data_IF_802165477596
#
_entry.id   IF_802165477596
#
_cell.length_a   1.000
_cell.length_b   1.000
_cell.length_c   1.000
_cell.angle_alpha   90.00
_cell.angle_beta   90.00
_cell.angle_gamma   90.00
#
_symmetry.space_group_name_H-M   'P 1'
#
loop_
_entity.id
_entity.type
_entity.pdbx_description
1 polymer ?
#
# COMPACT_ATOMS: atom_id res chain seq x y z
N UNK A 1 -19.60 27.48 -38.62
CA UNK A 1 -18.47 27.43 -38.73
C UNK A 1 -17.70 27.94 -37.26
N UNK A 2 -16.72 27.05 -36.80
CA UNK A 2 -15.20 27.33 -36.34
C UNK A 2 -14.59 26.15 -35.87
N UNK A 3 -13.85 26.11 -36.49
CA UNK A 3 -12.57 25.41 -37.30
C UNK A 3 -12.45 23.73 -36.64
N UNK A 4 -12.74 22.75 -37.04
CA UNK A 4 -11.64 21.70 -36.72
C UNK A 4 -10.39 21.30 -36.88
N UNK A 5 -9.61 21.42 -35.61
CA UNK A 5 -8.64 20.84 -35.35
C UNK A 5 -8.51 19.23 -34.66
N UNK A 6 -9.08 17.98 -35.71
CA UNK A 6 -8.57 16.62 -35.57
C UNK A 6 -7.15 17.15 -35.05
N UNK A 7 -7.22 16.67 -33.87
CA UNK A 7 -5.94 15.95 -33.09
C UNK A 7 -5.34 14.36 -33.78
N UNK A 8 -4.19 14.89 -34.47
CA UNK A 8 -3.49 13.52 -35.19
C UNK A 8 -2.83 13.16 -33.92
N UNK A 9 -3.34 11.78 -33.90
CA UNK A 9 -2.50 11.04 -32.58
C UNK A 9 -1.11 10.53 -33.72
N UNK A 10 0.16 11.09 -33.36
CA UNK A 10 1.20 10.95 -33.56
C UNK A 10 1.72 9.96 -32.39
N UNK A 11 1.16 8.72 -32.82
CA UNK A 11 1.96 7.79 -32.12
C UNK A 11 3.28 7.57 -31.83
N UNK A 12 4.22 8.71 -31.36
CA UNK A 12 5.25 8.86 -31.08
C UNK A 12 5.77 8.62 -29.38
N UNK A 13 6.39 7.42 -28.79
CA UNK A 13 6.71 7.47 -27.88
C UNK A 13 5.51 7.06 -26.90
N UNK A 14 4.61 5.79 -26.72
CA UNK A 14 4.35 5.21 -25.66
C UNK A 14 5.02 4.71 -24.51
N UNK A 15 5.23 6.05 -23.52
CA UNK A 15 5.77 6.10 -22.25
C UNK A 15 4.80 5.23 -21.48
N UNK A 16 5.89 3.59 -20.96
CA UNK A 16 5.58 2.77 -20.55
C UNK A 16 4.89 3.18 -19.42
N UNK A 17 3.27 2.75 -19.15
CA UNK A 17 2.77 3.54 -17.31
C UNK A 17 3.21 2.55 -16.22
N UNK A 18 4.20 1.56 -16.22
CA UNK A 18 5.10 0.87 -15.74
C UNK A 18 5.84 2.28 -14.75
N UNK A 19 5.79 1.86 -13.31
CA UNK A 19 6.50 2.71 -12.30
C UNK A 19 7.73 2.38 -12.88
N UNK A 20 8.33 3.70 -12.93
CA UNK A 20 9.64 3.93 -13.09
C UNK A 20 10.61 4.17 -11.90
N UNK A 21 11.70 3.86 -11.91
CA UNK A 21 12.74 4.48 -10.34
C UNK A 21 12.64 5.99 -10.45
N UNK A 22 12.29 6.64 -11.23
CA UNK A 22 11.88 8.07 -11.39
C UNK A 22 10.87 8.74 -10.31
N UNK A 23 9.87 8.01 -10.68
CA UNK A 23 8.43 8.08 -10.20
C UNK A 23 8.65 7.46 -8.58
N UNK A 24 9.26 6.56 -8.49
CA UNK A 24 9.24 6.36 -7.09
C UNK A 24 10.16 6.99 -6.02
N UNK A 25 10.70 7.31 -6.92
CA UNK A 25 12.06 8.70 -5.83
C UNK A 25 11.07 9.95 -5.50
N UNK A 26 10.15 10.17 -6.69
CA UNK A 26 9.10 11.51 -6.57
C UNK A 26 8.19 11.06 -5.22
N UNK A 27 7.68 9.93 -5.42
CA UNK A 27 6.60 9.47 -4.50
C UNK A 27 7.02 9.81 -3.50
N UNK A 28 8.58 9.04 -3.14
CA UNK A 28 8.70 8.87 -1.77
C UNK A 28 9.61 10.50 -1.15
N UNK A 29 9.77 11.34 -2.27
CA UNK A 29 9.89 13.06 -1.86
C UNK A 29 8.46 13.75 -1.66
N UNK A 30 7.56 13.35 -1.56
CA UNK A 30 6.30 14.34 -2.06
C UNK A 30 5.62 13.29 -0.80
N UNK A 31 5.76 12.54 -0.57
CA UNK A 31 5.45 11.94 1.33
C UNK A 31 6.64 12.30 2.37
N UNK A 32 7.43 13.07 1.90
CA UNK A 32 8.53 13.54 3.16
C UNK A 32 9.33 12.78 3.84
N UNK A 33 9.41 11.14 2.70
CA UNK A 33 9.63 10.04 3.44
C UNK A 33 11.41 10.02 3.12
N UNK A 34 11.82 10.07 4.08
CA UNK A 34 13.43 9.87 4.55
C UNK A 34 14.26 8.93 5.18
N UNK A 35 15.39 9.23 5.03
CA UNK A 35 16.34 7.90 6.03
C UNK A 35 16.15 8.05 7.44
N UNK A 36 15.85 9.21 7.78
CA UNK A 36 15.13 8.77 9.46
C UNK A 36 13.76 8.07 9.24
N UNK A 37 13.02 7.94 8.65
CA UNK A 37 11.49 6.76 8.65
C UNK A 37 12.38 5.39 8.57
N UNK A 38 13.10 5.44 7.25
CA UNK A 38 13.43 4.35 7.18
C UNK A 38 14.22 3.41 8.33
N UNK A 39 14.87 4.39 9.39
CA UNK A 39 15.20 3.86 10.67
C UNK A 39 13.99 3.41 11.45
N UNK A 40 13.15 4.66 11.35
CA UNK A 40 12.09 4.22 12.53
C UNK A 40 11.17 3.14 12.16
N UNK A 41 11.23 2.84 10.64
CA UNK A 41 10.10 2.27 10.51
C UNK A 41 10.47 1.05 10.35
N UNK A 42 12.10 0.56 10.66
CA UNK A 42 12.55 -0.85 10.29
C UNK A 42 12.46 -0.92 12.38
N UNK A 43 12.60 0.09 13.46
CA UNK A 43 12.44 -0.21 14.44
C UNK A 43 10.80 -0.70 14.66
N UNK A 44 10.03 -0.02 14.24
CA UNK A 44 8.58 -0.22 14.21
C UNK A 44 8.21 -1.99 13.73
N UNK A 45 8.88 -2.46 12.70
CA UNK A 45 9.12 -3.64 11.94
C UNK A 45 9.34 -4.38 13.33
N UNK A 46 10.80 -4.28 14.20
CA UNK A 46 10.72 -5.46 15.64
C UNK A 46 9.70 -5.50 16.48
N UNK A 47 8.50 -4.53 16.05
CA UNK A 47 7.32 -4.70 16.93
C UNK A 47 6.10 -4.81 16.78
N UNK A 48 6.24 -4.68 15.14
CA UNK A 48 4.69 -4.75 14.38
C UNK A 48 4.73 -6.06 13.82
N UNK A 49 5.91 -7.22 13.57
CA UNK A 49 6.65 -7.91 13.30
C UNK A 49 6.02 -10.05 13.70
N UNK A 50 5.67 -9.19 15.23
CA UNK A 50 5.15 -10.59 16.35
C UNK A 50 3.74 -9.82 16.49
N UNK A 51 3.44 -9.19 16.11
CA UNK A 51 1.79 -8.33 16.14
C UNK A 51 0.92 -8.13 15.50
N UNK A 52 1.38 -9.13 14.27
CA UNK A 52 0.96 -8.41 12.63
C UNK A 52 -0.57 -9.59 12.69
N UNK A 53 -0.58 -10.44 13.15
CA UNK A 53 -2.32 -11.46 13.05
C UNK A 53 -2.95 -10.59 14.64
N UNK A 54 -2.96 -10.20 15.35
CA UNK A 54 -3.55 -9.38 16.57
C UNK A 54 -3.86 -7.95 15.83
N UNK A 55 -3.15 -7.47 15.24
CA UNK A 55 -3.31 -5.52 14.15
C UNK A 55 -4.32 -6.24 13.12
N UNK A 56 -4.08 -7.69 12.50
CA UNK A 56 -5.39 -7.52 11.72
C UNK A 56 -6.63 -8.08 12.06
N UNK A 57 -6.94 -8.99 13.39
CA UNK A 57 -7.48 -9.31 14.08
C UNK A 57 -8.50 -7.57 14.65
N UNK A 58 -7.65 -6.86 15.26
CA UNK A 58 -8.59 -5.67 15.71
C UNK A 58 -8.92 -4.86 14.19
N UNK A 59 -8.80 -4.44 13.54
CA UNK A 59 -8.91 -4.20 12.23
C UNK A 59 -9.61 -4.70 11.42
N UNK A 60 -10.05 -6.20 11.26
CA UNK A 60 -10.98 -6.83 11.06
C UNK A 60 -12.11 -6.68 12.09
N UNK A 61 -12.01 -6.57 13.18
CA UNK A 61 -13.51 -6.71 13.83
C UNK A 61 -14.20 -5.28 13.84
N UNK A 62 -13.54 -4.07 13.45
CA UNK A 62 -13.69 -3.13 13.06
C UNK A 62 -14.26 -2.82 11.80
N UNK A 63 -13.83 -3.86 10.57
CA UNK A 63 -14.31 -3.90 9.01
C UNK A 63 -15.90 -4.57 10.03
N UNK A 64 -16.35 -5.46 10.03
CA UNK A 64 -17.47 -6.39 10.39
C UNK A 64 -18.48 -5.47 11.40
N UNK A 65 -17.90 -5.30 12.05
CA UNK A 65 -18.72 -3.83 12.83
C UNK A 65 -19.26 -2.72 12.09
N UNK A 66 -18.69 -2.64 11.02
CA UNK A 66 -19.54 -1.05 9.87
C UNK A 66 -20.11 -1.93 8.81
N UNK A 67 -21.92 -1.80 9.02
CA UNK A 67 -22.73 -2.00 7.86
C UNK A 67 -21.83 -2.06 6.41
N UNK A 68 -21.76 -0.84 6.53
CA UNK A 68 -21.07 -0.65 4.55
C UNK A 68 -19.90 -1.37 4.52
N UNK A 69 -18.92 -1.65 5.45
CA UNK A 69 -17.50 -2.81 4.80
C UNK A 69 -17.84 -3.75 5.39
N UNK A 70 -19.06 -4.49 6.18
CA UNK A 70 -19.33 -5.57 6.83
C UNK A 70 -19.12 -6.48 5.40
N UNK A 71 -20.51 -6.10 4.67
CA UNK A 71 -20.06 -6.78 3.11
C UNK A 71 -19.35 -7.54 2.41
N UNK A 72 -17.97 -7.09 2.60
CA UNK A 72 -16.60 -7.39 1.92
C UNK A 72 -16.44 -8.67 2.53
N UNK A 73 -16.25 -8.50 4.08
CA UNK A 73 -15.86 -9.56 5.29
C UNK A 73 -16.96 -10.40 5.88
N UNK A 74 -18.05 -10.54 5.36
CA UNK A 74 -18.96 -11.37 5.29
C UNK A 74 -19.38 -12.43 4.55
N UNK A 75 -19.59 -13.55 4.95
CA UNK A 75 -20.72 -14.83 4.01
C UNK A 75 -21.55 -15.34 4.89
N UNK A 76 -22.78 -15.30 4.00
CA UNK A 76 -24.57 -15.26 4.60
C UNK A 76 -24.47 -14.42 6.10
N UNK A 77 -24.08 -13.65 5.83
CA UNK A 77 -24.24 -12.23 7.33
C UNK A 77 -23.65 -12.67 8.54
N UNK A 78 -22.58 -13.39 8.04
CA UNK A 78 -21.25 -13.86 9.15
C UNK A 78 -19.61 -13.38 8.86
N UNK A 79 -19.40 -13.22 9.54
CA UNK A 79 -17.99 -12.69 9.39
C UNK A 79 -17.15 -14.16 8.61
N UNK A 80 -16.13 -13.94 7.59
CA UNK A 80 -15.83 -14.60 6.70
C UNK A 80 -14.01 -15.38 7.25
N UNK A 81 -14.48 -16.39 8.46
CA UNK A 81 -13.43 -16.43 9.10
C UNK A 81 -12.32 -17.17 8.16
N UNK A 82 -12.70 -18.23 7.12
CA UNK A 82 -12.09 -18.89 6.37
C UNK A 82 -11.32 -17.50 5.18
N UNK A 83 -12.12 -16.70 4.61
CA UNK A 83 -11.31 -15.47 3.93
C UNK A 83 -10.27 -14.56 4.95
N UNK A 84 -10.45 -14.37 6.50
CA UNK A 84 -9.61 -13.91 7.52
C UNK A 84 -8.06 -15.23 7.71
N UNK A 85 -8.48 -16.33 7.48
CA UNK A 85 -7.39 -16.61 7.51
C UNK A 85 -6.48 -17.10 6.51
N UNK A 86 -7.22 -16.73 5.03
CA UNK A 86 -6.26 -16.67 3.40
C UNK A 86 -5.24 -15.20 3.88
N UNK A 87 -5.65 -14.21 4.91
CA UNK A 87 -5.42 -12.97 4.92
C UNK A 87 -3.97 -12.54 5.85
N UNK A 88 -4.14 -13.41 6.85
CA UNK A 88 -3.18 -13.85 7.82
C UNK A 88 -1.60 -13.87 7.34
N UNK A 89 -1.20 -14.74 6.41
CA UNK A 89 -0.04 -14.84 6.28
C UNK A 89 0.57 -13.46 5.12
N UNK A 90 -0.63 -13.24 4.38
CA UNK A 90 -0.17 -12.39 3.44
C UNK A 90 0.04 -10.94 4.16
N UNK A 91 -1.08 -10.63 4.80
CA UNK A 91 -0.83 -9.06 5.84
C UNK A 91 0.30 -9.22 6.55
N UNK A 92 0.63 -10.15 7.23
CA UNK A 92 1.78 -10.48 8.01
C UNK A 92 3.61 -10.28 7.27
N UNK A 93 3.11 -11.03 5.87
CA UNK A 93 4.10 -11.04 4.87
C UNK A 93 4.59 -9.35 4.56
N UNK A 94 3.29 -8.64 4.18
CA UNK A 94 3.24 -7.41 4.20
C UNK A 94 3.49 -6.58 4.76
N UNK A 95 3.27 -6.72 6.06
CA UNK A 95 3.83 -5.94 7.43
C UNK A 95 5.81 -6.09 7.61
N UNK A 96 5.88 -7.62 7.71
CA UNK A 96 7.82 -7.65 7.54
C UNK A 96 8.38 -7.07 5.81
N UNK A 97 7.56 -7.01 5.10
CA UNK A 97 8.10 -6.29 3.68
C UNK A 97 8.04 -5.27 3.66
N UNK A 98 7.24 -4.48 4.65
CA UNK A 98 7.22 -2.94 4.60
C UNK A 98 8.46 -1.83 5.34
N UNK A 99 8.52 -3.00 6.14
CA UNK A 99 9.30 -2.83 7.63
C UNK A 99 11.19 -3.13 7.49
N UNK A 100 11.58 -4.23 6.34
CA UNK A 100 12.35 -4.89 6.20
C UNK A 100 12.55 -4.53 5.01
N UNK A 101 14.31 -3.70 5.24
CA UNK A 101 15.09 -4.04 3.93
C UNK A 101 15.80 -5.08 4.11
N UNK A 102 16.09 -5.87 2.96
CA UNK A 102 17.46 -6.63 2.55
C UNK A 102 18.45 -6.15 3.27
N UNK A 103 19.41 -6.30 4.28
CA UNK A 103 20.75 -5.96 5.00
C UNK A 103 21.47 -5.70 3.60
N UNK A 104 22.54 -5.05 3.65
CA UNK A 104 23.51 -4.85 3.15
C UNK A 104 22.97 -4.33 1.45
N UNK A 105 21.27 -4.65 0.95
CA UNK A 105 21.25 -3.56 -0.08
C UNK A 105 21.79 -2.49 -0.04
N UNK A 106 22.34 -1.71 -1.26
CA UNK A 106 22.27 0.29 -1.47
C UNK A 106 20.73 0.50 -1.33
N UNK A 107 20.40 1.74 -0.98
CA UNK A 107 18.84 2.30 -1.20
C UNK A 107 18.58 2.31 -2.99
N UNK A 108 19.27 3.08 -3.49
CA UNK A 108 18.89 3.14 -5.38
C UNK A 108 18.61 1.63 -5.76
N UNK A 109 18.91 -0.03 -5.10
CA UNK A 109 19.20 -1.01 -5.23
C UNK A 109 17.91 -1.53 -5.08
N UNK A 110 17.80 -1.16 -4.16
CA UNK A 110 16.45 -1.69 -3.17
C UNK A 110 15.17 -0.94 -3.89
N UNK A 111 15.17 -0.02 -4.45
CA UNK A 111 14.01 1.17 -5.45
C UNK A 111 14.11 0.53 -6.18
N UNK A 112 15.34 -0.26 -6.88
CA UNK A 112 15.06 -0.61 -8.43
C UNK A 112 14.55 -1.87 -8.35
N UNK A 113 14.58 -2.65 -7.44
CA UNK A 113 14.13 -3.86 -7.00
C UNK A 113 12.30 -3.62 -7.36
N UNK A 114 12.13 -2.90 -5.89
CA UNK A 114 10.89 -2.67 -6.32
C UNK A 114 10.28 -1.98 -7.30
N UNK A 115 11.08 -1.18 -8.06
CA UNK A 115 10.16 -0.71 -9.64
C UNK A 115 9.97 -2.08 -10.48
N UNK A 116 11.27 -2.60 -10.74
CA UNK A 116 11.57 -4.15 -11.07
C UNK A 116 9.97 -5.03 -10.66
N UNK A 117 9.69 -5.03 -10.13
CA UNK A 117 8.45 -5.73 -8.94
C UNK A 117 7.45 -5.40 -9.63
N UNK A 118 7.34 -3.77 -9.64
CA UNK A 118 5.74 -3.86 -10.39
C UNK A 118 6.02 -3.75 -11.84
N UNK A 119 7.19 -3.78 -12.64
CA UNK A 119 7.04 -3.97 -14.22
C UNK A 119 6.65 -5.68 -14.01
N UNK A 120 7.42 -6.37 -13.43
CA UNK A 120 7.37 -7.96 -13.53
C UNK A 120 6.34 -8.75 -13.47
N UNK A 121 5.33 -7.69 -12.43
CA UNK A 121 3.75 -8.33 -12.00
C UNK A 121 3.17 -8.73 -12.84
N UNK A 122 2.58 -9.63 -12.83
CA UNK A 122 1.85 -10.21 -13.56
C UNK A 122 0.01 -9.52 -13.68
N UNK A 123 -0.38 -9.61 -14.81
CA UNK A 123 -1.79 -8.32 -15.04
C UNK A 123 -2.87 -9.53 -14.02
N UNK A 124 -3.45 -8.92 -13.75
CA UNK A 124 -4.81 -8.70 -13.13
C UNK A 124 -5.48 -9.92 -14.15
N UNK A 125 -5.73 -10.76 -13.22
CA UNK A 125 -7.05 -11.98 -14.36
C UNK A 125 -8.42 -11.13 -14.91
N UNK A 126 -8.52 -11.80 -15.64
CA UNK A 126 -9.95 -10.87 -16.24
C UNK A 126 -10.83 -10.46 -14.96
N UNK A 127 -10.92 -11.28 -13.80
CA UNK A 127 -12.02 -11.34 -12.54
C UNK A 127 -11.76 -9.94 -11.85
N UNK A 128 -10.76 -9.40 -12.00
CA UNK A 128 -10.20 -8.12 -11.50
C UNK A 128 -9.80 -7.11 -12.56
N UNK A 129 -10.05 -7.21 -13.78
CA UNK A 129 -9.69 -5.88 -14.89
C UNK A 129 -10.74 -4.88 -14.01
N UNK A 130 -11.62 -4.64 -14.14
CA UNK A 130 -12.65 -3.66 -13.50
C UNK A 130 -12.61 -3.11 -12.33
N UNK A 131 -11.80 -2.94 -11.49
CA UNK A 131 -12.19 -2.53 -10.02
C UNK A 131 -12.35 -0.96 -10.27
N UNK A 132 -13.63 -0.74 -10.10
CA UNK A 132 -14.07 0.78 -10.73
C UNK A 132 -13.42 1.75 -9.49
N UNK A 133 -13.49 3.15 -10.14
CA UNK A 133 -12.84 4.38 -10.13
C UNK A 133 -13.45 4.55 -8.25
N UNK A 134 -15.13 4.54 -8.28
CA UNK A 134 -15.53 4.27 -7.11
C UNK A 134 -14.73 3.62 -5.92
N UNK A 135 -14.61 2.66 -6.13
CA UNK A 135 -13.37 1.83 -4.76
C UNK A 135 -11.88 2.44 -4.46
N UNK A 136 -11.41 3.26 -5.74
CA UNK A 136 -9.91 3.60 -5.35
C UNK A 136 -10.14 4.46 -3.91
N UNK A 137 -11.48 5.10 -3.89
CA UNK A 137 -12.44 6.08 -2.80
C UNK A 137 -11.83 5.75 -1.82
N UNK A 138 -12.24 4.43 -1.39
CA UNK A 138 -12.73 3.83 -0.25
C UNK A 138 -11.13 3.12 -0.25
N UNK A 139 -10.40 2.52 -1.13
CA UNK A 139 -8.90 1.98 -0.52
C UNK A 139 -8.01 2.76 0.15
N UNK A 140 -7.85 4.65 -0.20
CA UNK A 140 -7.08 5.29 0.00
C UNK A 140 -7.74 6.09 1.78
N UNK A 141 -8.98 5.85 1.69
CA UNK A 141 -9.25 5.92 3.47
C UNK A 141 -9.02 4.88 4.47
N UNK A 142 -8.37 3.58 4.09
CA UNK A 142 -7.99 2.48 4.22
C UNK A 142 -6.06 3.07 4.99
N UNK A 143 -5.51 3.75 4.42
CA UNK A 143 -4.58 4.75 4.91
C UNK A 143 -4.85 4.65 6.65
N UNK A 144 -5.69 6.02 7.00
CA UNK A 144 -5.48 5.92 8.11
C UNK A 144 -6.13 5.23 9.51
N UNK A 145 -7.14 4.47 9.01
CA UNK A 145 -7.31 3.25 10.09
C UNK A 145 -6.16 2.14 10.50
N UNK A 146 -5.61 1.42 8.87
CA UNK A 146 -4.31 0.82 9.06
C UNK A 146 -3.75 1.44 9.79
N UNK A 147 -2.85 2.83 9.81
CA UNK A 147 -2.38 3.32 10.76
C UNK A 147 -2.27 4.24 12.20
N UNK A 148 -3.04 3.94 12.29
CA UNK A 148 -4.17 4.37 13.26
C UNK A 148 -4.27 3.03 14.87
N UNK A 149 -4.47 1.76 13.64
CA UNK A 149 -4.38 0.29 14.46
C UNK A 149 -3.26 0.14 15.39
N UNK A 150 -2.06 0.57 14.60
CA UNK A 150 -0.60 0.45 15.34
C UNK A 150 -0.26 0.98 16.63
N UNK A 151 -0.66 2.34 16.65
CA UNK A 151 -0.50 2.95 17.90
C UNK A 151 -0.29 2.66 18.89
N UNK A 152 -0.91 1.64 19.46
CA UNK A 152 -1.01 1.02 20.73
C UNK A 152 0.30 0.10 20.94
N UNK A 153 0.24 -0.37 19.94
CA UNK A 153 1.59 -1.31 20.07
C UNK A 153 2.83 -0.77 20.29
N UNK A 154 3.46 0.05 19.28
CA UNK A 154 4.37 0.81 19.09
C UNK A 154 5.23 1.31 20.36
N UNK A 155 4.29 1.52 21.71
CA UNK A 155 4.60 2.09 22.41
C UNK A 155 4.73 0.71 23.69
N UNK A 156 4.35 -0.56 23.57
CA UNK A 156 4.70 -1.57 24.08
C UNK A 156 6.29 -1.54 24.60
N UNK A 157 7.15 -1.37 24.19
CA UNK A 157 8.61 -1.97 24.43
C UNK A 157 9.46 -0.27 25.03
N UNK A 158 8.62 0.77 25.67
CA UNK A 158 8.96 1.35 26.81
C UNK A 158 9.93 2.46 25.50
N UNK A 159 10.03 2.59 24.60
CA UNK A 159 10.34 3.58 23.87
C UNK A 159 9.69 5.09 23.96
N UNK A 160 10.61 5.75 23.74
CA UNK A 160 10.29 7.26 24.28
C UNK A 160 9.15 7.72 23.73
N UNK A 161 7.77 8.78 23.77
CA UNK A 161 6.89 9.29 23.17
C UNK A 161 7.07 9.98 21.85
N UNK A 162 8.50 10.38 21.58
CA UNK A 162 9.23 10.65 20.44
C UNK A 162 9.72 10.03 19.49
N UNK A 163 9.65 8.36 20.26
CA UNK A 163 10.19 7.53 19.20
C UNK A 163 9.11 7.25 18.49
N UNK A 164 8.02 7.13 19.71
CA UNK A 164 7.18 6.02 19.02
C UNK A 164 6.29 7.25 18.11
N UNK A 165 6.02 8.39 18.31
CA UNK A 165 5.42 9.18 17.43
C UNK A 165 6.67 9.13 15.99
N UNK A 166 7.76 8.92 15.85
CA UNK A 166 8.85 8.88 14.82
C UNK A 166 8.25 7.96 14.12
N UNK A 167 7.86 6.35 14.32
CA UNK A 167 7.56 5.03 14.07
C UNK A 167 6.40 5.37 13.45
N UNK A 168 5.29 5.93 14.13
CA UNK A 168 4.12 5.38 14.06
C UNK A 168 3.43 6.97 12.17
N UNK A 169 4.91 8.04 12.65
CA UNK A 169 4.82 8.64 11.71
C UNK A 169 5.46 7.54 9.65
N UNK A 170 6.94 7.35 10.51
CA UNK A 170 7.28 6.46 9.44
C UNK A 170 6.38 5.14 8.95
N UNK A 171 5.56 4.32 9.91
CA UNK A 171 4.66 3.89 9.36
C UNK A 171 3.33 4.28 8.41
N UNK A 172 2.97 5.71 9.27
CA UNK A 172 1.78 6.55 8.01
C UNK A 172 2.07 6.64 6.65
N UNK A 173 3.23 7.12 6.63
CA UNK A 173 3.95 7.40 4.84
C UNK A 173 4.31 5.83 4.25
N UNK A 174 4.61 4.58 5.13
CA UNK A 174 5.00 3.36 4.21
C UNK A 174 3.73 3.12 3.78
N UNK A 175 2.52 2.84 4.63
CA UNK A 175 1.19 2.46 4.25
C UNK A 175 1.04 3.15 3.50
N UNK A 176 0.86 5.23 3.34
CA UNK A 176 0.31 5.98 2.29
C UNK A 176 1.06 5.23 0.70
N UNK A 177 2.35 5.05 0.83
CA UNK A 177 3.11 4.76 -0.72
C UNK A 177 2.67 3.52 -1.06
N UNK A 178 2.22 2.23 0.12
CA UNK A 178 1.66 0.95 -0.21
C UNK A 178 0.24 1.32 -1.23
N UNK A 179 -0.09 2.03 -0.73
CA UNK A 179 -1.80 2.07 -1.35
C UNK A 179 -1.61 3.26 -2.67
N UNK A 180 -0.62 3.87 -2.55
CA UNK A 180 0.02 4.71 -3.70
C UNK A 180 0.23 3.87 -5.39
N UNK A 181 1.24 2.70 -4.84
CA UNK A 181 1.56 2.08 -5.62
C UNK A 181 0.51 0.93 -6.21
N UNK A 182 -0.32 0.09 -5.01
CA UNK A 182 -1.27 -0.25 -5.71
C UNK A 182 -2.78 0.12 -6.88
N UNK A 183 -2.66 1.51 -6.32
CA UNK A 183 -3.31 2.32 -7.49
C UNK A 183 -3.03 2.63 -8.93
N UNK A 184 -1.68 2.66 -8.50
CA UNK A 184 -0.67 3.00 -10.00
C UNK A 184 -1.06 2.21 -11.39
N UNK A 185 -1.89 2.80 -12.17
CA UNK A 185 -2.63 2.02 -13.40
C UNK A 185 -1.62 1.31 -14.20
N UNK A 186 -2.31 -0.03 -14.45
CA UNK A 186 -1.87 -0.84 -15.14
C UNK A 186 -1.46 -0.15 -16.63
N UNK A 187 -0.41 -0.29 -17.43
CA UNK A 187 -0.40 -0.31 -19.02
C UNK A 187 -1.53 -0.62 -19.42
N UNK A 188 -2.66 -1.75 -19.18
CA UNK A 188 -3.77 -1.76 -20.30
C UNK A 188 -4.65 -1.18 -19.91
N UNK A 189 -4.76 -0.55 -18.78
CA UNK A 189 -6.18 0.44 -18.36
C UNK A 189 -5.90 1.62 -19.06
N UNK A 190 -4.86 1.86 -19.97
CA UNK A 190 -4.75 3.39 -20.87
C UNK A 190 -5.78 3.13 -22.25
N UNK A 191 -5.97 1.67 -22.91
CA UNK A 191 -6.15 1.65 -24.32
C UNK A 191 -7.76 2.31 -23.99
N UNK A 192 -8.57 2.83 -23.14
CA UNK A 192 -10.21 2.45 -23.10
C UNK A 192 -10.57 3.95 -22.95
N UNK A 193 -9.58 4.85 -23.10
CA UNK A 193 -9.64 6.35 -22.61
C UNK A 193 -9.65 7.18 -23.91
#
# INVERSE_FOLDING_TARGET
MINGKRYESTSAGMTSSALSLRDLVLLKRMLLFTREDERYLQMAGEILSSKAETILDIWYDHMVANDYLAHYFTRDGQPDADYLNTLRPRFGNWIRQLCQRPYNTHWSQYEQIIAQRYQDQPMPTDDMKDVPVIFLRYLVTFIYPVTNAIRPFLSEKGHRPEEVEKMHQAWFKAVSMSVILWTYPDPAIQEIC
#
